data_IF_623640435326
#
_entry.id   IF_623640435326
#
_cell.length_a   1.000
_cell.length_b   1.000
_cell.length_c   1.000
_cell.angle_alpha   90.00
_cell.angle_beta   90.00
_cell.angle_gamma   90.00
#
_symmetry.space_group_name_H-M   'P 1'
#
loop_
_entity.id
_entity.type
_entity.pdbx_description
1 polymer ?
#
# COMPACT_ATOMS: atom_id res chain seq x y z
N UNK A 1 -33.63 52.25 8.10
CA UNK A 1 -31.75 52.37 7.89
C UNK A 1 -31.49 50.20 8.07
N UNK A 2 -31.07 49.74 6.92
CA UNK A 2 -30.65 48.34 6.35
C UNK A 2 -30.77 47.66 7.43
N UNK A 3 -31.15 46.48 7.10
CA UNK A 3 -31.48 45.25 6.75
C UNK A 3 -29.83 44.89 6.54
N UNK A 4 -29.06 43.90 7.76
CA UNK A 4 -28.28 43.26 7.77
C UNK A 4 -28.23 42.48 6.73
N UNK A 5 -28.17 42.06 5.49
CA UNK A 5 -27.83 41.10 4.68
C UNK A 5 -26.89 39.89 4.95
N UNK A 6 -27.37 38.73 5.55
CA UNK A 6 -26.51 37.55 5.79
C UNK A 6 -25.90 37.19 4.35
N UNK A 7 -23.90 37.18 4.88
CA UNK A 7 -23.40 36.72 4.05
C UNK A 7 -23.35 35.48 3.55
N UNK A 8 -24.06 35.17 2.75
CA UNK A 8 -23.98 33.71 2.36
C UNK A 8 -22.41 33.47 1.93
N UNK A 9 -22.19 32.39 2.25
CA UNK A 9 -20.69 32.44 1.95
C UNK A 9 -20.34 31.38 0.63
N UNK A 10 -19.59 31.92 -0.14
CA UNK A 10 -19.04 31.51 -0.92
C UNK A 10 -18.40 29.93 -1.48
N UNK A 11 -19.22 28.99 -0.74
CA UNK A 11 -19.36 27.64 -0.89
C UNK A 11 -19.87 26.48 -1.58
N UNK A 12 -19.42 25.68 -1.80
CA UNK A 12 -20.52 24.77 -2.86
C UNK A 12 -20.97 24.07 -1.57
N UNK A 13 -22.43 24.17 -1.50
CA UNK A 13 -23.22 23.29 -0.56
C UNK A 13 -23.30 21.97 -0.65
N UNK A 14 -23.56 20.80 0.50
CA UNK A 14 -22.92 19.80 0.51
C UNK A 14 -24.43 19.05 -0.43
N UNK A 15 -25.43 19.56 -1.02
CA UNK A 15 -26.27 19.78 -1.68
C UNK A 15 -26.04 19.62 -2.89
N UNK A 16 -25.63 20.51 -3.65
CA UNK A 16 -24.73 21.08 -4.95
C UNK A 16 -23.71 20.00 -4.55
N UNK A 17 -22.75 19.61 -4.18
CA UNK A 17 -22.04 18.61 -4.28
C UNK A 17 -22.48 17.26 -4.51
N UNK A 18 -23.68 16.51 -3.55
CA UNK A 18 -24.10 15.30 -3.64
C UNK A 18 -24.85 15.43 -5.28
N UNK A 19 -25.63 16.14 -5.80
CA UNK A 19 -25.76 16.48 -7.17
C UNK A 19 -24.87 16.25 -8.13
N UNK A 20 -23.61 17.27 -8.51
CA UNK A 20 -22.60 16.79 -8.92
C UNK A 20 -21.56 15.81 -8.52
N UNK A 21 -21.86 15.04 -8.25
CA UNK A 21 -21.39 13.72 -7.22
C UNK A 21 -22.18 12.20 -8.13
N UNK A 22 -23.34 12.80 -7.79
CA UNK A 22 -24.42 12.00 -8.78
C UNK A 22 -24.56 12.34 -9.97
N UNK A 23 -24.48 13.35 -10.70
CA UNK A 23 -24.27 13.15 -12.00
C UNK A 23 -23.19 13.35 -12.93
N UNK A 24 -21.76 13.47 -12.00
CA UNK A 24 -21.04 13.33 -12.37
C UNK A 24 -19.92 12.20 -12.80
N UNK A 25 -21.04 10.74 -11.84
CA UNK A 25 -20.14 9.21 -11.97
C UNK A 25 -18.98 9.53 -11.10
N UNK A 26 -18.84 8.62 -10.11
CA UNK A 26 -17.78 8.37 -9.26
C UNK A 26 -16.82 7.53 -9.83
N UNK A 27 -16.88 6.64 -11.11
CA UNK A 27 -15.96 6.04 -11.69
C UNK A 27 -14.56 6.12 -11.76
N UNK A 28 -14.11 7.53 -10.94
CA UNK A 28 -12.57 7.70 -11.32
C UNK A 28 -12.20 7.86 -10.14
N UNK A 29 -13.40 7.86 -9.05
CA UNK A 29 -12.88 7.37 -7.17
C UNK A 29 -13.00 6.08 -6.78
N UNK A 30 -13.75 4.92 -7.76
CA UNK A 30 -13.97 3.78 -7.90
C UNK A 30 -12.62 3.07 -8.19
N UNK A 31 -11.34 3.22 -8.50
CA UNK A 31 -10.15 3.12 -9.70
C UNK A 31 -9.01 3.51 -8.21
N UNK A 32 -9.24 3.99 -7.73
CA UNK A 32 -8.18 4.13 -6.67
C UNK A 32 -8.11 3.90 -5.48
N UNK A 33 -8.51 2.29 -4.93
CA UNK A 33 -8.28 1.38 -3.47
C UNK A 33 -6.83 1.19 -3.29
N UNK A 34 -6.04 2.56 -2.51
CA UNK A 34 -4.90 2.45 -1.68
C UNK A 34 -3.63 2.22 -2.95
N UNK A 35 -2.77 2.06 -1.90
CA UNK A 35 -1.50 1.11 -2.16
C UNK A 35 -1.40 0.12 -3.06
N UNK A 36 -2.49 -0.61 -3.84
CA UNK A 36 -2.41 -1.79 -4.36
C UNK A 36 -0.84 -1.95 -5.45
N UNK A 37 -0.09 -2.35 -4.75
CA UNK A 37 1.22 -2.66 -5.70
C UNK A 37 0.57 -3.40 -6.98
N UNK A 38 1.15 -3.84 -8.15
CA UNK A 38 0.40 -4.62 -8.84
C UNK A 38 1.36 -5.79 -8.53
N UNK A 39 0.92 -6.90 -8.14
CA UNK A 39 1.36 -7.85 -7.33
C UNK A 39 1.63 -9.10 -8.08
N UNK A 40 3.13 -9.14 -8.74
CA UNK A 40 3.34 -10.41 -9.55
C UNK A 40 3.21 -11.47 -9.16
N UNK A 41 2.98 -12.39 -10.39
CA UNK A 41 3.61 -14.07 -9.54
C UNK A 41 4.16 -14.43 -7.97
N UNK A 42 4.09 -15.18 -7.56
CA UNK A 42 4.64 -16.03 -6.39
C UNK A 42 5.73 -16.50 -6.96
N UNK A 43 7.40 -16.19 -6.69
CA UNK A 43 8.24 -17.23 -7.21
C UNK A 43 8.25 -18.37 -7.17
N UNK A 44 8.83 -19.16 -7.52
CA UNK A 44 9.06 -20.76 -7.51
C UNK A 44 10.03 -21.03 -6.75
N UNK A 45 10.33 -21.97 -6.38
CA UNK A 45 11.22 -22.90 -5.45
C UNK A 45 12.34 -22.21 -5.82
N UNK A 46 13.57 -21.74 -5.49
CA UNK A 46 15.07 -21.20 -6.14
C UNK A 46 15.50 -22.58 -6.80
N UNK A 47 15.66 -23.24 -7.91
CA UNK A 47 16.22 -23.90 -8.72
C UNK A 47 17.89 -24.28 -8.30
N UNK A 48 18.30 -25.21 -8.50
CA UNK A 48 19.97 -25.58 -7.91
C UNK A 48 20.79 -24.32 -9.35
N UNK A 49 20.67 -24.68 -10.54
CA UNK A 49 20.87 -23.27 -11.44
C UNK A 49 19.93 -22.49 -11.91
N UNK A 50 19.76 -21.16 -11.36
CA UNK A 50 18.56 -20.11 -11.53
C UNK A 50 19.32 -19.63 -13.11
N UNK A 51 18.42 -19.57 -14.28
CA UNK A 51 18.56 -18.59 -15.35
C UNK A 51 17.90 -17.38 -15.22
N UNK A 52 17.87 -17.00 -16.71
CA UNK A 52 17.90 -15.32 -16.51
C UNK A 52 16.24 -15.25 -16.35
N UNK A 53 15.29 -16.23 -16.60
CA UNK A 53 13.83 -15.86 -16.60
C UNK A 53 13.72 -15.94 -15.20
N UNK A 54 14.12 -16.62 -14.57
CA UNK A 54 14.06 -16.87 -12.61
C UNK A 54 14.60 -15.62 -12.62
N UNK A 55 15.54 -15.39 -12.73
CA UNK A 55 16.23 -13.50 -12.23
C UNK A 55 15.33 -12.37 -12.57
N UNK A 56 14.98 -12.51 -13.90
CA UNK A 56 13.61 -11.69 -13.71
C UNK A 56 12.18 -11.49 -12.82
N UNK A 57 11.70 -12.79 -13.17
CA UNK A 57 10.52 -12.63 -12.15
C UNK A 57 10.81 -12.12 -10.69
N UNK A 58 12.44 -12.49 -10.00
CA UNK A 58 12.96 -12.02 -8.80
C UNK A 58 12.91 -10.66 -8.96
N UNK A 59 13.26 -10.25 -10.16
CA UNK A 59 13.27 -8.71 -10.17
C UNK A 59 11.81 -7.62 -10.29
N UNK A 60 11.00 -8.36 -10.75
CA UNK A 60 9.48 -7.99 -10.36
C UNK A 60 9.21 -7.89 -9.54
N UNK A 61 9.42 -8.72 -7.95
CA UNK A 61 9.00 -8.65 -6.88
C UNK A 61 9.93 -7.37 -6.49
N UNK A 62 10.26 -6.07 -7.17
CA UNK A 62 10.70 -5.06 -6.27
C UNK A 62 10.18 -4.23 -7.19
N UNK A 63 9.40 -2.80 -6.47
CA UNK A 63 8.89 -1.60 -7.10
C UNK A 63 9.84 -0.54 -7.77
N UNK A 64 11.15 -1.22 -7.70
CA UNK A 64 12.04 -0.32 -8.74
C UNK A 64 11.85 -0.21 -10.55
N UNK A 65 11.75 1.03 -11.23
CA UNK A 65 11.92 1.15 -12.06
C UNK A 65 12.69 0.02 -13.03
N UNK A 66 12.50 -0.37 -14.02
CA UNK A 66 13.34 -1.15 -15.18
C UNK A 66 14.41 -0.94 -15.72
N UNK A 67 14.29 0.60 -15.96
CA UNK A 67 15.29 1.16 -16.79
C UNK A 67 16.62 2.21 -15.43
N UNK A 68 16.19 1.26 -14.19
CA UNK A 68 17.44 1.52 -13.16
C UNK A 68 18.23 0.26 -12.09
N UNK A 69 19.21 0.04 -12.36
CA UNK A 69 19.57 -0.85 -11.46
C UNK A 69 20.42 -0.58 -10.22
N UNK A 70 19.93 -1.30 -8.99
CA UNK A 70 21.07 -0.66 -7.65
C UNK A 70 22.39 -1.87 -8.27
N UNK A 71 23.44 -0.67 -8.20
CA UNK A 71 24.65 -1.20 -8.22
C UNK A 71 24.87 -1.62 -6.67
N UNK A 72 24.76 -1.36 -6.01
CA UNK A 72 25.19 -1.56 -4.34
C UNK A 72 23.86 -1.30 -3.33
N UNK A 73 23.68 -2.98 -3.22
CA UNK A 73 22.19 -3.13 -2.23
C UNK A 73 22.90 -3.65 -1.03
N UNK A 74 24.05 -3.43 -0.73
CA UNK A 74 24.54 -3.86 0.43
C UNK A 74 24.35 -2.46 1.54
N UNK A 75 24.25 -1.62 1.37
CA UNK A 75 23.87 -0.43 2.01
C UNK A 75 22.29 0.00 2.14
N UNK A 76 21.54 0.05 1.21
CA UNK A 76 20.33 -0.03 1.20
C UNK A 76 19.46 -0.54 -0.13
N UNK A 77 19.12 -1.89 0.76
CA UNK A 77 18.11 -2.33 -0.49
C UNK A 77 16.74 -2.26 -0.68
N UNK A 78 16.46 -1.99 -1.44
CA UNK A 78 14.82 -1.88 -1.85
C UNK A 78 14.36 -3.36 -1.39
N UNK A 79 12.93 -3.10 -0.08
CA UNK A 79 12.35 -3.89 0.16
C UNK A 79 11.36 -4.86 -0.63
N UNK A 80 10.98 -6.13 -1.20
CA UNK A 80 10.18 -6.66 -2.01
C UNK A 80 8.79 -6.27 -1.60
N UNK A 81 7.96 -6.31 -2.93
CA UNK A 81 6.66 -6.17 -2.61
C UNK A 81 6.00 -6.96 -1.95
N UNK A 82 6.56 -8.15 -1.50
CA UNK A 82 5.50 -8.97 -0.62
C UNK A 82 5.90 -8.80 0.84
N UNK A 83 7.24 -7.74 1.07
CA UNK A 83 7.53 -7.44 2.33
C UNK A 83 7.16 -6.57 2.60
N UNK A 84 7.24 -5.21 1.68
CA UNK A 84 6.34 -3.78 1.76
C UNK A 84 4.68 -4.48 2.13
N UNK A 85 4.11 -5.18 1.84
CA UNK A 85 2.57 -5.21 1.74
C UNK A 85 2.43 -5.60 3.11
N UNK A 86 3.02 -6.12 3.56
CA UNK A 86 3.04 -7.47 4.98
C UNK A 86 3.20 -6.15 5.58
N UNK A 87 4.41 -5.11 5.70
CA UNK A 87 4.54 -4.05 6.14
C UNK A 87 3.26 -3.20 6.51
N UNK A 88 2.81 -2.85 5.89
CA UNK A 88 2.13 -1.71 5.09
C UNK A 88 0.40 -2.23 6.22
N UNK A 89 0.08 -3.84 6.14
CA UNK A 89 -0.71 -4.40 6.45
C UNK A 89 -0.95 -4.91 7.70
N UNK A 90 0.31 -5.06 8.10
CA UNK A 90 0.73 -4.47 9.73
C UNK A 90 0.28 -3.47 10.67
N UNK A 91 0.55 -2.44 9.89
CA UNK A 91 0.49 -1.19 10.38
C UNK A 91 -0.83 -0.76 10.37
N UNK A 92 -1.87 -1.17 9.23
CA UNK A 92 -2.92 -1.03 9.32
C UNK A 92 -3.78 -1.83 10.21
N UNK A 93 -3.41 -2.89 10.53
CA UNK A 93 -4.05 -3.65 11.61
C UNK A 93 -4.05 -3.10 12.71
N UNK A 94 -2.64 -2.76 13.28
CA UNK A 94 -2.25 -2.09 14.77
C UNK A 94 -3.57 -0.96 14.97
N UNK A 95 -3.44 0.05 13.80
CA UNK A 95 -3.71 1.20 13.81
C UNK A 95 -5.24 1.21 13.92
N UNK A 96 -5.91 0.63 12.91
CA UNK A 96 -7.66 0.14 13.03
C UNK A 96 -8.14 -0.66 14.02
N UNK A 97 -6.88 -1.07 15.20
CA UNK A 97 -7.45 -1.58 16.17
C UNK A 97 -6.59 -1.44 17.50
N UNK A 98 -6.86 -0.66 18.28
CA UNK A 98 -5.67 -0.22 19.44
C UNK A 98 -5.69 -1.29 20.52
N UNK A 99 -6.49 -2.77 20.76
CA UNK A 99 -7.14 -3.54 21.58
C UNK A 99 -5.32 -4.34 21.74
N UNK A 100 -5.15 -4.76 23.08
CA UNK A 100 -4.25 -5.61 23.67
C UNK A 100 -4.09 -6.37 23.19
N UNK A 101 -5.09 -7.74 22.09
CA UNK A 101 -5.40 -8.52 21.68
C UNK A 101 -4.91 -8.34 20.46
N UNK A 102 -5.07 -7.55 20.07
CA UNK A 102 -4.44 -6.88 18.34
C UNK A 102 -2.75 -6.84 18.63
N UNK A 103 -2.99 -5.79 19.68
CA UNK A 103 -1.63 -5.61 20.08
C UNK A 103 -0.15 -7.11 19.99
N UNK A 104 -0.63 -8.13 20.63
CA UNK A 104 0.00 -9.43 20.95
C UNK A 104 0.06 -9.91 19.86
N UNK A 105 -0.74 -9.53 18.24
CA UNK A 105 -0.16 -9.92 17.03
C UNK A 105 1.34 -9.86 17.18
N UNK A 106 1.76 -9.49 17.15
CA UNK A 106 3.14 -8.39 17.14
C UNK A 106 4.00 -9.11 17.59
N UNK A 107 3.63 -9.31 18.74
CA UNK A 107 4.87 -10.22 19.69
C UNK A 107 4.48 -11.88 19.19
N UNK A 108 3.81 -11.99 18.55
CA UNK A 108 3.99 -13.74 18.01
C UNK A 108 4.43 -13.82 16.99
N UNK A 109 4.11 -12.41 15.62
CA UNK A 109 5.30 -12.10 14.43
C UNK A 109 6.64 -12.64 15.12
N UNK A 110 7.10 -12.17 15.94
CA UNK A 110 8.80 -11.34 15.88
C UNK A 110 9.21 -12.96 16.69
N UNK A 111 8.05 -13.13 17.48
CA UNK A 111 8.55 -15.10 17.70
C UNK A 111 8.73 -16.15 16.44
N UNK A 112 7.94 -16.26 15.86
CA UNK A 112 7.86 -17.28 14.76
C UNK A 112 8.75 -16.63 13.41
N UNK A 113 9.18 -15.16 13.22
CA UNK A 113 10.02 -14.66 12.54
C UNK A 113 11.56 -15.30 13.11
N UNK A 114 11.70 -15.45 14.01
CA UNK A 114 13.11 -16.00 14.91
C UNK A 114 12.93 -17.67 14.52
N UNK A 115 11.84 -17.81 14.27
CA UNK A 115 12.26 -19.96 13.97
C UNK A 115 12.23 -19.88 12.68
N UNK A 116 12.16 -19.30 11.73
CA UNK A 116 12.42 -19.06 10.05
C UNK A 116 13.62 -18.77 9.79
N UNK A 117 14.17 -17.93 10.94
CA UNK A 117 15.98 -17.26 10.67
C UNK A 117 16.69 -18.50 11.18
N UNK A 118 16.77 -19.26 11.89
CA UNK A 118 17.47 -19.85 12.39
C UNK A 118 17.50 -20.94 12.32
#
# INVERSE_FOLDING_TARGET
MAAHARRDGDGISRRSFARLLAAGGSAALLGKTGFAFERPAPLPQTPASPDEAFWRSVREQFPMPTNVSVMNAANLCPSSLPALEAMYENTKDVDGNPSFQNRAKMGEGKVNTRKILA
#
